data_IF_363941401277
#
_entry.id   IF_363941401277
#
_cell.length_a   1.000
_cell.length_b   1.000
_cell.length_c   1.000
_cell.angle_alpha   90.00
_cell.angle_beta   90.00
_cell.angle_gamma   90.00
#
_symmetry.space_group_name_H-M   'P 1'
#
loop_
_entity.id
_entity.type
_entity.pdbx_description
1 polymer ?
#
# COMPACT_ATOMS: atom_id res chain seq x y z
N UNK A 1 -58.75 5.48 -59.39
CA UNK A 1 -57.64 6.38 -58.62
C UNK A 1 -56.09 5.53 -59.19
N UNK A 2 -55.29 6.06 -60.09
CA UNK A 2 -54.36 5.10 -60.80
C UNK A 2 -53.21 4.89 -59.55
N UNK A 3 -53.21 3.63 -60.08
CA UNK A 3 -52.47 2.74 -58.65
C UNK A 3 -50.85 3.17 -58.41
N UNK A 4 -50.47 3.72 -59.39
CA UNK A 4 -48.94 4.91 -58.37
C UNK A 4 -49.41 5.67 -57.37
N UNK A 5 -50.42 6.57 -57.33
CA UNK A 5 -50.52 7.19 -55.69
C UNK A 5 -50.77 6.21 -54.96
N UNK A 6 -51.57 4.65 -54.86
CA UNK A 6 -51.51 4.26 -53.66
C UNK A 6 -50.35 3.38 -53.06
N UNK A 7 -49.28 3.54 -54.14
CA UNK A 7 -47.98 2.70 -53.55
C UNK A 7 -46.97 3.91 -52.86
N UNK A 8 -47.16 5.14 -53.33
CA UNK A 8 -46.03 6.51 -52.85
C UNK A 8 -47.36 6.79 -51.43
N UNK A 9 -48.43 6.03 -51.14
CA UNK A 9 -49.04 6.59 -49.80
C UNK A 9 -48.34 5.15 -48.90
N UNK A 10 -48.53 3.87 -49.22
CA UNK A 10 -48.37 2.83 -48.55
C UNK A 10 -46.63 3.12 -48.66
N UNK A 11 -45.87 3.73 -49.05
CA UNK A 11 -44.16 3.68 -48.69
C UNK A 11 -44.11 5.24 -47.74
N UNK A 12 -45.11 6.10 -47.49
CA UNK A 12 -45.77 6.57 -46.66
C UNK A 12 -45.90 6.29 -45.47
N UNK A 13 -47.03 5.68 -45.51
CA UNK A 13 -47.65 5.24 -44.36
C UNK A 13 -46.34 3.81 -43.56
N UNK A 14 -45.44 3.38 -44.60
CA UNK A 14 -44.69 2.98 -43.72
C UNK A 14 -43.52 3.12 -43.21
N UNK A 15 -43.15 4.48 -43.91
CA UNK A 15 -41.94 5.03 -43.49
C UNK A 15 -42.29 5.92 -41.83
N UNK A 16 -44.02 6.45 -41.58
CA UNK A 16 -44.16 6.35 -40.52
C UNK A 16 -44.42 5.37 -39.53
N UNK A 17 -44.45 4.12 -40.30
CA UNK A 17 -44.14 3.10 -38.87
C UNK A 17 -43.17 2.97 -38.05
N UNK A 18 -42.25 2.64 -39.23
CA UNK A 18 -40.57 2.73 -38.97
C UNK A 18 -39.98 3.75 -37.84
N UNK A 19 -40.47 4.87 -38.13
CA UNK A 19 -39.75 6.38 -37.28
C UNK A 19 -40.58 6.02 -35.63
N UNK A 20 -41.05 4.75 -35.37
CA UNK A 20 -40.98 4.82 -33.38
C UNK A 20 -39.55 5.08 -32.78
N UNK A 21 -38.83 6.02 -32.86
CA UNK A 21 -38.39 6.30 -32.01
C UNK A 21 -39.09 6.74 -30.78
N UNK A 22 -38.94 6.03 -29.82
CA UNK A 22 -39.52 6.00 -28.61
C UNK A 22 -38.73 6.89 -27.65
N UNK A 23 -39.25 8.16 -27.77
CA UNK A 23 -38.50 9.23 -27.06
C UNK A 23 -38.61 8.91 -25.62
N UNK A 24 -37.89 7.94 -25.21
CA UNK A 24 -37.23 7.70 -23.61
C UNK A 24 -36.04 8.61 -23.13
N UNK A 25 -36.31 9.96 -23.42
CA UNK A 25 -35.35 11.21 -23.59
C UNK A 25 -35.41 11.48 -21.54
N UNK A 26 -36.01 10.84 -20.84
CA UNK A 26 -36.54 10.71 -19.60
C UNK A 26 -36.05 9.86 -18.82
N UNK A 27 -35.34 8.53 -19.71
CA UNK A 27 -34.64 7.52 -19.03
C UNK A 27 -32.94 8.38 -18.87
N UNK A 28 -32.54 9.08 -18.04
CA UNK A 28 -31.36 9.19 -17.42
C UNK A 28 -30.82 8.28 -16.87
N UNK A 29 -31.21 7.28 -17.26
CA UNK A 29 -30.32 5.62 -16.83
C UNK A 29 -29.16 5.24 -18.50
N UNK A 30 -28.32 6.53 -18.28
CA UNK A 30 -26.87 5.94 -18.87
C UNK A 30 -26.33 4.75 -17.63
N UNK A 31 -26.57 3.58 -18.18
CA UNK A 31 -25.94 2.64 -17.70
C UNK A 31 -24.92 2.65 -17.21
N UNK A 32 -24.48 2.70 -16.37
CA UNK A 32 -23.54 2.93 -15.74
C UNK A 32 -22.67 1.64 -15.81
N UNK A 33 -21.85 1.28 -16.80
CA UNK A 33 -20.98 0.18 -17.08
C UNK A 33 -19.78 -0.08 -15.71
N UNK A 34 -20.51 -0.47 -14.79
CA UNK A 34 -19.91 -0.31 -13.19
C UNK A 34 -19.33 -1.37 -13.89
N UNK A 35 -17.75 -1.45 -13.40
CA UNK A 35 -17.01 -2.65 -13.07
C UNK A 35 -17.57 -3.72 -12.97
N UNK A 36 -17.32 -4.83 -13.40
CA UNK A 36 -17.53 -6.13 -12.95
C UNK A 36 -16.96 -6.41 -12.45
N UNK A 37 -16.98 -6.88 -11.05
CA UNK A 37 -16.21 -7.55 -9.98
C UNK A 37 -16.17 -8.82 -9.64
N UNK A 38 -17.58 -9.43 -10.20
CA UNK A 38 -18.11 -10.63 -10.10
C UNK A 38 -16.69 -12.10 -10.58
N UNK A 39 -16.53 -12.80 -9.65
CA UNK A 39 -15.38 -13.85 -10.49
C UNK A 39 -15.00 -14.39 -9.29
N UNK A 40 -13.87 -15.30 -8.88
CA UNK A 40 -13.00 -15.98 -7.92
C UNK A 40 -11.52 -15.58 -8.17
N UNK A 41 -11.39 -14.31 -6.74
CA UNK A 41 -10.13 -14.34 -6.58
C UNK A 41 -9.09 -14.77 -5.98
N UNK A 42 -8.20 -15.15 -6.76
CA UNK A 42 -7.17 -15.50 -5.97
C UNK A 42 -6.01 -14.33 -5.23
N UNK A 43 -5.30 -14.67 -4.19
CA UNK A 43 -4.29 -14.16 -4.08
C UNK A 43 -2.95 -14.12 -4.61
N UNK A 44 -2.66 -12.36 -4.95
CA UNK A 44 -1.75 -12.53 -5.54
C UNK A 44 -0.17 -12.19 -4.90
N UNK A 45 0.91 -12.13 -5.32
CA UNK A 45 2.01 -12.04 -3.80
C UNK A 45 1.62 -10.72 -3.85
N UNK A 46 1.97 -10.56 -2.38
CA UNK A 46 2.01 -9.10 -1.79
C UNK A 46 3.83 -9.01 -1.55
N UNK A 47 4.24 -7.82 -2.08
CA UNK A 47 5.46 -7.27 -1.93
C UNK A 47 5.22 -6.97 -0.28
N UNK A 48 6.00 -7.34 0.71
CA UNK A 48 6.50 -6.64 1.69
C UNK A 48 6.86 -5.63 2.09
N UNK A 49 7.22 -4.85 2.89
CA UNK A 49 7.79 -3.51 3.53
C UNK A 49 9.16 -3.57 3.33
N UNK A 50 9.86 -2.76 2.24
CA UNK A 50 11.32 -3.05 1.11
C UNK A 50 12.19 -3.33 1.90
N UNK A 51 12.37 -2.87 3.07
CA UNK A 51 13.88 -2.87 4.24
C UNK A 51 13.61 -3.92 5.41
N UNK A 52 11.88 -4.05 5.85
CA UNK A 52 11.60 -5.70 6.49
C UNK A 52 11.51 -6.91 5.94
N UNK A 53 10.96 -6.79 5.02
CA UNK A 53 11.18 -7.73 3.95
C UNK A 53 12.59 -8.24 3.83
N UNK A 54 13.15 -7.76 3.32
CA UNK A 54 14.82 -7.33 2.85
C UNK A 54 15.61 -8.11 3.67
N UNK A 55 15.52 -7.48 5.16
CA UNK A 55 16.30 -8.40 6.58
C UNK A 55 15.73 -9.42 6.98
N UNK A 56 14.18 -9.21 7.49
CA UNK A 56 14.01 -10.10 8.40
C UNK A 56 13.37 -11.68 7.66
N UNK A 57 12.90 -11.98 6.51
CA UNK A 57 12.51 -12.75 5.66
C UNK A 57 13.60 -13.60 4.97
N UNK A 58 13.74 -14.33 5.85
CA UNK A 58 14.56 -15.51 5.10
C UNK A 58 14.10 -15.98 3.75
N UNK A 59 15.52 -16.08 2.50
CA UNK A 59 15.31 -16.21 1.52
C UNK A 59 14.27 -17.07 0.99
N UNK A 60 14.65 -18.60 1.59
CA UNK A 60 14.27 -19.51 1.18
C UNK A 60 12.72 -19.33 1.39
N UNK A 61 12.07 -18.07 2.61
CA UNK A 61 10.68 -18.02 3.08
C UNK A 61 10.16 -16.78 2.23
N UNK A 62 10.62 -16.54 1.03
CA UNK A 62 9.96 -15.05 0.23
C UNK A 62 8.89 -15.46 -0.41
N UNK A 63 8.83 -16.93 -1.13
CA UNK A 63 7.37 -17.09 -1.46
C UNK A 63 6.02 -17.21 -0.81
N UNK A 64 6.73 -17.93 0.52
CA UNK A 64 5.84 -18.01 1.28
C UNK A 64 5.10 -17.25 2.04
N UNK A 65 6.06 -16.04 2.49
CA UNK A 65 5.63 -14.71 3.06
C UNK A 65 4.97 -14.07 2.35
N UNK A 66 4.73 -13.75 0.88
CA UNK A 66 4.43 -13.04 -0.15
C UNK A 66 2.98 -14.04 -0.47
N UNK A 67 2.56 -14.82 -0.13
CA UNK A 67 1.09 -15.58 -0.05
C UNK A 67 0.72 -15.69 0.76
N UNK A 68 1.11 -15.64 2.17
CA UNK A 68 0.04 -15.62 3.37
C UNK A 68 -0.63 -14.56 3.62
N UNK A 69 -1.73 -15.01 3.93
CA UNK A 69 -2.66 -13.98 4.49
C UNK A 69 -1.92 -13.13 5.84
N UNK A 70 -1.99 -11.57 5.49
CA UNK A 70 -1.53 -11.00 6.81
C UNK A 70 -1.82 -11.12 8.39
N UNK A 71 -3.50 -11.34 8.36
CA UNK A 71 -3.63 -11.99 9.39
C UNK A 71 -2.93 -13.49 10.41
N UNK A 72 -2.15 -14.33 9.12
CA UNK A 72 -1.42 -15.42 9.72
C UNK A 72 -0.05 -14.95 9.45
N UNK A 73 0.47 -13.58 9.00
CA UNK A 73 2.03 -13.32 8.90
C UNK A 73 2.72 -13.27 10.39
N UNK A 74 2.04 -12.93 11.58
CA UNK A 74 2.76 -12.68 13.04
C UNK A 74 3.41 -14.62 13.39
N UNK A 75 1.59 -15.24 13.58
CA UNK A 75 2.21 -15.94 14.03
C UNK A 75 2.76 -17.41 12.82
N UNK A 76 2.93 -16.78 11.58
CA UNK A 76 4.12 -18.23 11.37
C UNK A 76 5.35 -17.27 11.09
N UNK A 77 5.67 -15.98 11.18
CA UNK A 77 6.94 -15.35 10.22
C UNK A 77 7.99 -14.45 11.83
N UNK A 78 7.15 -13.83 12.92
CA UNK A 78 7.23 -13.61 14.12
C UNK A 78 8.41 -14.17 14.43
N UNK A 79 8.57 -15.16 14.56
CA UNK A 79 9.94 -16.17 15.46
C UNK A 79 10.82 -16.18 14.34
N UNK A 80 10.85 -16.44 12.85
CA UNK A 80 12.21 -15.75 12.18
C UNK A 80 12.56 -14.33 12.26
N UNK A 81 11.57 -13.66 12.35
CA UNK A 81 12.43 -12.20 12.25
C UNK A 81 13.15 -11.94 13.68
N UNK A 82 12.34 -12.37 14.97
CA UNK A 82 13.24 -12.14 15.95
C UNK A 82 14.87 -12.64 16.37
N UNK A 83 14.63 -14.07 15.49
CA UNK A 83 16.18 -14.95 15.41
C UNK A 83 17.09 -13.68 14.17
N UNK A 84 16.18 -13.60 13.33
CA UNK A 84 17.03 -12.88 12.38
C UNK A 84 17.57 -11.13 13.04
N UNK A 85 16.72 -10.56 13.76
CA UNK A 85 16.78 -9.59 14.46
C UNK A 85 18.05 -9.84 15.48
N UNK A 86 17.83 -10.35 16.77
CA UNK A 86 19.07 -11.13 17.75
C UNK A 86 20.27 -11.50 16.99
N UNK A 87 20.13 -12.24 15.47
CA UNK A 87 21.50 -12.62 15.16
C UNK A 87 21.75 -10.86 14.25
N UNK A 88 21.57 -10.09 14.21
CA UNK A 88 21.86 -8.94 12.74
C UNK A 88 22.42 -7.58 13.71
N UNK A 89 21.34 -7.45 14.94
CA UNK A 89 21.73 -6.79 15.79
C UNK A 89 22.23 -6.79 16.99
N UNK A 90 23.68 -5.81 17.47
CA UNK A 90 23.65 -5.96 19.10
C UNK A 90 23.30 -5.04 19.59
N UNK A 91 22.20 -4.30 19.48
CA UNK A 91 21.12 -3.71 20.07
C UNK A 91 20.14 -4.68 20.86
N UNK A 92 20.26 -5.69 20.53
CA UNK A 92 19.33 -6.67 20.94
C UNK A 92 20.35 -8.35 21.39
N UNK A 93 21.56 -7.93 21.18
CA UNK A 93 22.01 -9.19 22.23
C UNK A 93 21.43 -9.94 23.79
N UNK A 94 21.38 -9.11 24.36
CA UNK A 94 21.50 -9.40 25.74
C UNK A 94 19.73 -9.84 25.93
N UNK A 95 19.36 -10.28 27.45
CA UNK A 95 18.19 -10.76 27.44
C UNK A 95 17.37 -9.13 28.45
N UNK A 96 16.60 -8.80 27.93
CA UNK A 96 15.84 -7.32 28.55
C UNK A 96 16.02 -6.02 27.52
N UNK A 97 17.31 -6.08 26.57
CA UNK A 97 17.56 -5.33 25.60
C UNK A 97 16.24 -4.96 24.53
N UNK A 98 16.06 -3.44 24.95
CA UNK A 98 15.05 -2.90 24.08
C UNK A 98 15.50 -2.09 22.62
N UNK A 99 14.61 -1.88 21.58
CA UNK A 99 14.71 -0.58 20.93
C UNK A 99 14.13 0.72 21.46
N UNK A 100 14.40 1.82 20.44
CA UNK A 100 14.39 3.02 20.79
C UNK A 100 12.67 3.54 21.33
N UNK A 101 11.76 2.60 20.93
CA UNK A 101 10.57 2.56 21.40
C UNK A 101 10.12 1.79 22.63
N UNK A 102 10.99 1.05 23.14
CA UNK A 102 10.62 0.57 24.28
C UNK A 102 10.42 -1.17 24.23
N UNK A 103 10.59 -1.70 23.04
CA UNK A 103 10.36 -2.58 22.76
C UNK A 103 11.35 -3.75 22.41
N UNK A 104 11.44 -5.06 23.43
CA UNK A 104 11.77 -6.11 23.25
C UNK A 104 11.97 -6.61 21.99
N UNK A 105 12.83 -7.64 21.34
CA UNK A 105 12.60 -8.39 20.31
C UNK A 105 11.32 -8.96 19.71
N UNK A 106 10.54 -9.66 20.81
CA UNK A 106 9.90 -10.34 20.24
C UNK A 106 8.59 -8.90 20.68
N UNK A 107 8.18 -8.26 20.96
CA UNK A 107 7.43 -7.13 20.60
C UNK A 107 7.86 -6.41 19.53
N UNK A 108 8.56 -5.82 19.18
CA UNK A 108 9.16 -5.14 18.05
C UNK A 108 8.78 -6.52 17.26
N UNK A 109 9.51 -7.46 16.62
CA UNK A 109 8.90 -8.36 15.68
C UNK A 109 7.49 -8.74 15.76
N UNK A 110 7.22 -8.45 16.41
CA UNK A 110 5.21 -9.08 16.19
C UNK A 110 4.92 -7.75 15.87
N UNK A 111 5.22 -6.64 15.93
CA UNK A 111 5.06 -5.39 15.43
C UNK A 111 5.16 -5.45 13.69
N UNK A 112 6.43 -6.13 13.67
CA UNK A 112 6.82 -6.09 11.80
C UNK A 112 6.74 -7.04 11.39
N UNK A 113 6.44 -8.52 11.46
CA UNK A 113 6.24 -9.20 11.20
C UNK A 113 4.36 -9.55 10.69
N UNK A 114 3.62 -8.75 11.19
CA UNK A 114 2.38 -7.96 10.06
C UNK A 114 2.50 -6.66 9.38
N UNK A 115 2.63 -7.51 7.94
CA UNK A 115 3.45 -6.46 7.02
C UNK A 115 1.93 -6.11 6.42
N UNK A 116 1.17 -5.28 7.16
CA UNK A 116 0.35 -3.72 6.28
C UNK A 116 0.74 -2.65 6.17
N UNK A 117 0.40 -1.82 5.37
CA UNK A 117 0.38 -0.25 5.18
C UNK A 117 -0.82 -0.27 6.63
N UNK A 118 -0.26 0.56 7.29
CA UNK A 118 -1.04 1.60 8.86
C UNK A 118 -1.40 2.70 8.16
N UNK A 119 -2.65 2.87 7.96
CA UNK A 119 -2.92 4.12 7.62
C UNK A 119 -3.53 5.16 8.23
N UNK A 120 -3.34 6.21 8.66
CA UNK A 120 -4.55 6.93 9.77
C UNK A 120 -5.00 7.92 8.45
N UNK A 121 -6.66 8.03 8.38
CA UNK A 121 -7.35 8.64 8.34
C UNK A 121 -7.83 10.23 8.27
N UNK A 122 -7.39 10.06 9.58
CA UNK A 122 -8.14 11.46 10.50
C UNK A 122 -7.06 11.91 11.05
N UNK A 123 -5.65 11.46 11.68
CA UNK A 123 -4.61 11.66 12.34
C UNK A 123 -3.31 11.58 11.56
N UNK A 124 -2.28 12.36 12.29
CA UNK A 124 -0.85 12.21 11.55
C UNK A 124 -0.62 11.38 10.83
N UNK A 125 -0.23 11.52 9.17
CA UNK A 125 0.27 10.31 8.71
C UNK A 125 2.02 10.45 8.45
N UNK A 126 2.77 9.74 9.60
CA UNK A 126 4.08 9.40 9.47
C UNK A 126 4.51 8.31 10.06
N UNK A 127 5.69 8.24 9.06
CA UNK A 127 6.45 6.95 9.57
C UNK A 127 6.63 6.61 11.06
N UNK A 128 6.96 7.81 11.55
CA UNK A 128 7.45 8.23 12.87
C UNK A 128 8.04 9.69 13.05
N UNK A 129 7.16 9.98 14.64
CA UNK A 129 7.27 11.65 14.39
C UNK A 129 8.08 11.70 15.74
N UNK A 130 8.57 10.94 16.97
CA UNK A 130 9.05 10.77 18.01
C UNK A 130 7.57 10.60 18.61
N UNK A 131 6.09 10.78 18.36
CA UNK A 131 4.79 10.34 19.32
C UNK A 131 4.18 8.88 18.27
N UNK A 132 4.02 9.13 17.22
CA UNK A 132 3.01 8.70 16.14
C UNK A 132 4.14 7.71 15.30
N UNK A 133 3.83 6.32 14.95
CA UNK A 133 4.55 5.39 14.95
C UNK A 133 3.75 4.78 13.47
N UNK A 134 4.28 3.96 12.40
CA UNK A 134 3.84 3.44 11.48
C UNK A 134 2.65 3.92 11.09
N UNK A 135 2.01 5.33 10.90
CA UNK A 135 0.62 5.53 10.72
C UNK A 135 0.38 5.96 8.99
N UNK A 136 1.61 5.81 8.49
CA UNK A 136 1.75 5.95 6.97
C UNK A 136 2.96 6.43 6.85
N UNK A 137 3.29 7.44 5.94
CA UNK A 137 4.63 7.91 5.53
C UNK A 137 4.31 9.17 4.82
N UNK A 138 4.82 10.08 5.34
CA UNK A 138 4.94 11.84 4.72
C UNK A 138 5.95 11.73 3.63
N UNK A 139 6.12 12.79 2.75
CA UNK A 139 7.21 12.78 1.72
C UNK A 139 8.60 12.69 2.15
N UNK A 140 8.52 13.52 3.58
CA UNK A 140 9.43 14.19 4.15
C UNK A 140 10.18 13.13 4.81
N UNK A 141 9.25 11.94 5.26
CA UNK A 141 9.76 11.12 6.42
C UNK A 141 11.11 9.89 6.12
N UNK A 142 12.04 10.39 6.92
CA UNK A 142 13.40 9.92 6.74
C UNK A 142 13.03 8.42 7.25
N UNK A 143 12.45 7.16 6.01
CA UNK A 143 12.03 6.20 6.40
C UNK A 143 13.15 5.01 6.66
N UNK A 144 14.11 5.03 6.28
CA UNK A 144 15.33 4.13 6.46
C UNK A 144 16.17 4.61 7.32
N UNK A 145 16.77 6.13 7.94
CA UNK A 145 17.54 6.31 8.82
C UNK A 145 16.29 6.08 10.30
N UNK A 146 15.51 6.02 10.50
CA UNK A 146 14.56 5.29 11.36
C UNK A 146 14.25 4.03 11.92
N UNK A 147 14.63 3.03 10.30
CA UNK A 147 14.06 2.00 10.82
C UNK A 147 15.23 1.13 11.24
N UNK A 148 16.66 1.95 10.19
CA UNK A 148 17.93 1.48 10.92
C UNK A 148 18.06 1.99 12.46
N UNK A 149 17.77 3.21 12.74
CA UNK A 149 17.84 3.01 14.31
C UNK A 149 17.15 2.21 15.39
N UNK A 150 15.88 1.82 14.46
CA UNK A 150 14.68 1.01 15.87
C UNK A 150 15.75 -0.82 15.87
N UNK A 151 16.40 -0.61 14.71
CA UNK A 151 16.98 -2.20 14.72
C UNK A 151 18.13 -2.33 15.13
N UNK A 152 18.71 -1.09 15.05
CA UNK A 152 20.61 -0.86 15.64
C UNK A 152 20.44 0.16 16.22
N UNK A 153 19.85 0.97 16.57
CA UNK A 153 20.11 2.10 17.35
C UNK A 153 19.88 1.39 18.73
N UNK A 154 20.46 2.33 20.26
CA UNK A 154 19.98 2.20 21.70
C UNK A 154 18.81 2.20 21.91
N UNK A 155 18.38 2.33 23.60
CA UNK A 155 17.15 2.51 24.13
C UNK A 155 16.70 3.96 24.27
N UNK A 156 17.55 4.78 23.90
CA UNK A 156 17.76 5.66 24.36
C UNK A 156 17.30 7.34 22.78
N UNK A 157 17.23 6.54 21.84
CA UNK A 157 17.90 6.88 20.84
C UNK A 157 19.24 7.36 20.57
N UNK A 158 19.74 6.57 21.29
CA UNK A 158 21.23 7.06 21.17
C UNK A 158 21.46 6.20 19.71
N UNK A 159 21.98 6.84 18.83
CA UNK A 159 22.55 6.11 17.57
C UNK A 159 23.64 4.90 17.45
N UNK A 160 23.61 4.14 17.13
CA UNK A 160 25.01 2.92 16.46
C UNK A 160 25.35 3.71 15.16
N UNK A 161 26.32 5.12 15.29
CA UNK A 161 26.49 5.22 14.11
C UNK A 161 27.19 5.02 12.86
N UNK A 162 27.48 3.43 13.06
CA UNK A 162 28.03 2.52 12.37
C UNK A 162 27.01 1.88 11.37
N UNK A 163 25.42 2.18 11.92
CA UNK A 163 24.63 1.26 11.36
C UNK A 163 22.78 1.70 11.46
N UNK A 164 23.14 2.99 12.13
CA UNK A 164 21.36 3.76 12.13
C UNK A 164 21.34 4.74 11.25
N UNK A 165 22.20 4.81 10.40
CA UNK A 165 21.91 6.17 9.43
C UNK A 165 22.54 5.71 8.37
N UNK A 166 21.57 6.19 7.07
CA UNK A 166 21.53 5.53 5.46
C UNK A 166 22.32 6.46 4.61
N UNK A 167 22.49 7.90 5.27
CA UNK A 167 23.47 9.26 4.81
C UNK A 167 22.47 9.53 3.60
N UNK A 168 21.69 9.71 3.19
CA UNK A 168 20.45 10.00 2.46
C UNK A 168 19.15 11.39 3.43
N UNK A 169 19.86 12.37 3.86
CA UNK A 169 19.20 13.50 4.50
C UNK A 169 18.32 14.25 3.60
N UNK A 170 18.04 13.84 2.16
CA UNK A 170 17.06 15.14 1.86
C UNK A 170 17.50 14.44 -0.17
N UNK A 171 15.78 15.28 -0.51
CA UNK A 171 15.96 14.54 -2.19
C UNK A 171 16.62 15.37 -3.04
N UNK A 172 17.35 15.23 -3.63
CA UNK A 172 17.73 16.12 -4.68
C UNK A 172 16.50 17.31 -5.67
N UNK A 173 15.60 17.54 -4.91
CA UNK A 173 14.58 18.62 -5.75
C UNK A 173 13.82 18.54 -4.63
N UNK A 174 13.26 19.69 -3.54
CA UNK A 174 12.35 20.07 -3.10
C UNK A 174 10.63 19.57 -3.36
N UNK A 175 10.19 18.74 -2.85
CA UNK A 175 8.71 18.34 -3.54
C UNK A 175 8.17 19.68 -3.72
N UNK A 176 7.02 19.47 -4.33
CA UNK A 176 5.87 20.62 -5.29
C UNK A 176 5.16 20.86 -3.87
N UNK A 177 4.61 22.25 -3.07
CA UNK A 177 3.78 22.64 -2.61
C UNK A 177 1.84 22.28 -3.39
N UNK A 178 1.71 21.71 -4.17
CA UNK A 178 0.62 20.95 -4.82
C UNK A 178 0.71 19.92 -5.80
N UNK A 179 0.02 18.87 -6.40
CA UNK A 179 0.31 17.90 -7.02
C UNK A 179 0.21 18.43 -8.08
N UNK A 180 1.09 17.38 -8.81
CA UNK A 180 1.37 16.32 -8.19
C UNK A 180 3.01 16.54 -7.28
N UNK A 181 3.05 16.50 -6.04
CA UNK A 181 3.80 16.68 -4.88
C UNK A 181 5.28 16.11 -4.71
N UNK A 182 5.39 15.21 -6.10
CA UNK A 182 6.77 14.86 -6.40
C UNK A 182 7.59 16.01 -7.30
N UNK A 183 8.65 16.13 -7.09
CA UNK A 183 9.16 16.87 -7.93
C UNK A 183 9.40 16.02 -9.25
N UNK A 184 9.81 16.80 -10.59
CA UNK A 184 10.32 15.80 -11.95
C UNK A 184 11.66 15.12 -11.80
N UNK A 185 11.52 13.97 -12.40
CA UNK A 185 12.75 13.14 -12.42
C UNK A 185 14.09 14.17 -13.38
N UNK A 186 15.08 14.36 -12.77
CA UNK A 186 16.53 15.06 -13.56
C UNK A 186 16.00 16.66 -13.68
#
# INVERSE_FOLDING_TARGET
MKIYKIKYIAVAAFSLLVMSCSNNDDDNNMMEVGADFSGTYAQKDQMGRPAVNTVFVSADSKDAFNVTLPSNQSVQFQSMFEANLKGLSPAFANEGDKNALGQDAAAFTGLLATDVLNVSLDGTTTFYDGTNVLTGRALADDVITVELLLIFGGEDFTENAAFSDDHVDANDKMFLTSFPYLASPW
#
